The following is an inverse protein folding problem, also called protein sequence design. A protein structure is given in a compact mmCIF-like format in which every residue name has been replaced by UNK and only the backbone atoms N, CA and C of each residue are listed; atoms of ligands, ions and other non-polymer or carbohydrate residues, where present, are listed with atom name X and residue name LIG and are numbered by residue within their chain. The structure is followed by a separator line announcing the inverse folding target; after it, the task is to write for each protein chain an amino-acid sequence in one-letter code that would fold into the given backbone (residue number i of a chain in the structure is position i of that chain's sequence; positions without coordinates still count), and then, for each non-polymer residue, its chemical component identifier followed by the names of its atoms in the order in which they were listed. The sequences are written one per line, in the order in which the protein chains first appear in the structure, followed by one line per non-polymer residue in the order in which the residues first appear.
data_IF_243751163780
#
_entry.id   IF_243751163780
#
_cell.length_a   1.000
_cell.length_b   1.000
_cell.length_c   1.000
_cell.angle_alpha   90.00
_cell.angle_beta   90.00
_cell.angle_gamma   90.00
#
_symmetry.space_group_name_H-M   'P 1'
#
loop_
_entity.id
_entity.type
_entity.pdbx_description
1 polymer ?
#
# COMPACT_ATOMS: atom_id res chain seq x y z
N UNK A 1 -17.88 -21.00 -6.68
CA UNK A 1 -16.71 -19.52 -5.74
C UNK A 1 -17.65 -18.31 -5.90
N UNK A 2 -18.98 -18.04 -6.97
CA UNK A 2 -19.45 -17.08 -7.04
C UNK A 2 -20.94 -17.00 -5.23
N UNK A 3 -21.18 -18.17 -4.83
CA UNK A 3 -22.00 -18.75 -3.95
C UNK A 3 -20.94 -17.96 -2.38
N UNK A 4 -20.16 -18.52 -2.09
CA UNK A 4 -19.34 -18.22 -1.35
C UNK A 4 -18.90 -17.01 -1.01
N UNK A 5 -18.18 -16.63 -2.21
CA UNK A 5 -17.99 -14.75 -2.60
C UNK A 5 -19.68 -14.04 -1.98
N UNK A 6 -21.18 -14.51 -2.88
CA UNK A 6 -21.84 -13.47 -2.21
C UNK A 6 -22.06 -13.91 -0.54
N UNK A 7 -21.81 -15.06 -0.03
CA UNK A 7 -21.94 -15.34 1.27
C UNK A 7 -20.81 -14.51 2.10
N UNK A 8 -19.75 -14.59 1.61
CA UNK A 8 -18.75 -13.60 2.47
C UNK A 8 -19.30 -12.51 2.45
N UNK A 9 -19.72 -12.09 1.66
CA UNK A 9 -20.07 -10.31 1.50
C UNK A 9 -21.53 -10.11 2.56
N UNK A 10 -22.27 -11.76 2.59
CA UNK A 10 -23.79 -11.23 2.92
C UNK A 10 -23.56 -11.44 4.62
N UNK A 11 -22.51 -12.05 5.14
CA UNK A 11 -22.34 -12.69 6.32
C UNK A 11 -20.99 -11.67 7.07
N UNK A 12 -20.49 -10.70 6.02
CA UNK A 12 -19.43 -10.04 6.65
C UNK A 12 -18.12 -10.86 7.62
N UNK A 13 -18.32 -12.14 6.64
CA UNK A 13 -17.07 -13.49 7.98
C UNK A 13 -16.44 -13.99 6.46
N UNK A 14 -15.36 -14.23 6.85
CA UNK A 14 -14.54 -15.33 6.08
C UNK A 14 -14.69 -16.83 6.88
N UNK A 15 -14.73 -17.68 6.02
CA UNK A 15 -14.80 -18.84 6.97
C UNK A 15 -13.41 -19.58 7.54
N UNK A 16 -13.65 -20.27 8.62
CA UNK A 16 -12.27 -20.70 9.25
C UNK A 16 -11.19 -20.95 8.36
N UNK A 17 -12.13 -22.40 7.55
CA UNK A 17 -10.74 -22.49 6.90
C UNK A 17 -9.78 -21.85 5.75
N UNK A 18 -10.40 -20.86 5.12
CA UNK A 18 -9.62 -19.28 4.64
C UNK A 18 -8.90 -18.29 5.42
N UNK A 19 -9.05 -18.41 6.89
CA UNK A 19 -7.96 -17.44 7.51
C UNK A 19 -6.97 -18.24 7.98
N UNK A 20 -6.39 -19.43 7.66
CA UNK A 20 -4.93 -19.99 7.76
C UNK A 20 -4.05 -19.45 6.63
N UNK A 21 -3.24 -18.38 6.56
CA UNK A 21 -1.95 -18.26 5.62
C UNK A 21 -0.46 -18.18 6.42
N UNK A 22 0.68 -18.13 5.12
CA UNK A 22 1.75 -18.97 5.78
C UNK A 22 2.63 -17.24 5.04
N UNK A 23 3.28 -17.17 5.66
CA UNK A 23 4.90 -16.36 5.18
C UNK A 23 5.95 -16.70 4.90
N UNK A 24 6.41 -16.84 3.57
CA UNK A 24 7.70 -17.09 3.11
C UNK A 24 8.48 -16.20 2.99
N UNK A 25 9.85 -16.43 3.33
CA UNK A 25 10.99 -15.73 3.97
C UNK A 25 11.70 -15.19 2.43
N UNK A 26 11.52 -14.04 1.99
CA UNK A 26 12.53 -14.15 1.03
C UNK A 26 13.71 -12.86 1.10
N UNK A 27 14.97 -13.41 1.12
CA UNK A 27 15.79 -12.74 0.94
C UNK A 27 16.28 -11.67 -0.32
N UNK A 28 16.36 -10.45 0.39
CA UNK A 28 16.22 -8.63 -0.52
C UNK A 28 17.38 -9.16 -1.29
N UNK A 29 18.58 -9.96 -1.30
CA UNK A 29 19.81 -9.65 -1.85
C UNK A 29 20.89 -9.05 -1.06
N UNK A 30 20.67 -8.82 -0.21
CA UNK A 30 21.57 -7.26 0.31
C UNK A 30 21.40 -7.88 1.64
N UNK A 31 22.58 -7.13 2.47
CA UNK A 31 22.57 -7.60 4.19
C UNK A 31 23.31 -8.94 4.61
N UNK A 32 23.30 -9.62 5.98
CA UNK A 32 23.86 -10.59 6.35
C UNK A 32 22.16 -11.19 6.46
N UNK A 33 22.86 -12.63 5.75
CA UNK A 33 22.05 -13.85 5.60
C UNK A 33 20.91 -14.24 6.73
N UNK A 34 22.06 -14.28 7.86
CA UNK A 34 21.55 -14.24 9.66
C UNK A 34 20.86 -13.47 10.10
N UNK A 35 20.55 -12.11 9.78
CA UNK A 35 19.80 -11.24 9.98
C UNK A 35 18.29 -11.32 9.44
N UNK A 36 17.32 -11.32 10.34
CA UNK A 36 15.73 -11.51 9.80
C UNK A 36 15.92 -9.89 9.03
N UNK A 37 15.78 -8.92 9.43
CA UNK A 37 15.90 -8.26 8.42
C UNK A 37 16.58 -7.75 7.05
N UNK A 38 17.23 -8.99 7.08
CA UNK A 38 17.39 -8.67 5.51
C UNK A 38 16.59 -9.96 4.57
N UNK A 39 15.42 -9.91 4.97
CA UNK A 39 14.32 -11.08 4.31
C UNK A 39 13.07 -9.95 3.99
N UNK A 40 12.17 -10.22 3.24
CA UNK A 40 10.64 -10.09 3.24
C UNK A 40 10.05 -10.47 3.18
N UNK A 41 9.25 -10.63 4.39
CA UNK A 41 7.59 -11.91 4.81
C UNK A 41 6.68 -12.03 3.32
N UNK A 42 6.88 -12.75 2.29
CA UNK A 42 5.19 -12.32 1.44
C UNK A 42 4.75 -13.34 1.96
N UNK A 43 3.42 -12.96 2.11
CA UNK A 43 2.16 -13.35 2.76
C UNK A 43 1.80 -14.11 1.91
N UNK A 44 1.50 -15.71 1.95
CA UNK A 44 0.62 -16.38 0.98
C UNK A 44 -0.49 -16.71 1.36
N UNK A 45 -1.80 -16.39 0.55
CA UNK A 45 -3.34 -16.58 0.60
C UNK A 45 -3.51 -17.48 -0.16
N UNK A 46 -4.99 -18.16 0.07
CA UNK A 46 -5.88 -19.34 -0.23
C UNK A 46 -5.62 -18.66 -1.81
N UNK A 47 -6.04 -19.26 -2.89
CA UNK A 47 -6.56 -19.01 -4.62
C UNK A 47 -7.67 -18.03 -4.38
N UNK A 48 -8.78 -19.13 -3.56
CA UNK A 48 -10.32 -18.38 -3.25
C UNK A 48 -10.39 -17.06 -2.78
N UNK A 49 -9.11 -16.53 -1.72
CA UNK A 49 -8.92 -15.28 -1.08
C UNK A 49 -8.58 -14.50 -2.21
N UNK A 50 -7.72 -14.67 -2.91
CA UNK A 50 -6.50 -14.02 -4.27
C UNK A 50 -8.16 -13.49 -5.19
N UNK A 51 -8.64 -14.44 -5.46
CA UNK A 51 -10.19 -14.04 -6.54
C UNK A 51 -11.24 -13.10 -5.68
N UNK A 52 -11.32 -13.23 -4.05
CA UNK A 52 -12.10 -12.93 -3.67
C UNK A 52 -11.59 -11.27 -3.44
N UNK A 53 -10.29 -10.92 -3.39
CA UNK A 53 -9.56 -9.68 -3.12
C UNK A 53 -9.75 -8.88 -4.38
N UNK A 54 -9.29 -9.62 -5.35
CA UNK A 54 -9.60 -9.13 -6.71
C UNK A 54 -10.91 -8.57 -6.99
N UNK A 55 -11.67 -9.09 -6.94
CA UNK A 55 -13.36 -8.74 -6.89
C UNK A 55 -13.34 -6.88 -6.00
N UNK A 56 -12.93 -7.47 -4.95
CA UNK A 56 -12.91 -6.12 -4.02
C UNK A 56 -12.07 -5.03 -4.23
N UNK A 57 -10.97 -5.29 -4.75
CA UNK A 57 -9.67 -4.28 -5.37
C UNK A 57 -10.56 -3.52 -6.68
N UNK A 58 -11.17 -4.55 -7.55
CA UNK A 58 -11.92 -4.20 -8.44
C UNK A 58 -12.79 -2.79 -8.36
N UNK A 59 -13.83 -3.23 -7.52
CA UNK A 59 -15.08 -2.33 -6.64
C UNK A 59 -14.45 -1.30 -6.13
N UNK A 60 -13.62 -1.36 -5.01
CA UNK A 60 -13.02 -0.19 -4.58
C UNK A 60 -12.25 0.92 -5.41
N UNK A 61 -11.34 0.15 -6.36
CA UNK A 61 -10.71 1.37 -7.25
C UNK A 61 -12.05 2.09 -8.25
N UNK A 62 -13.22 1.42 -8.62
CA UNK A 62 -13.97 2.15 -8.96
C UNK A 62 -15.00 3.06 -8.28
N UNK A 63 -14.74 3.55 -7.55
CA UNK A 63 -15.39 4.45 -6.72
C UNK A 63 -14.31 5.61 -6.15
N UNK A 64 -13.25 5.06 -5.54
CA UNK A 64 -11.65 5.55 -5.06
C UNK A 64 -11.54 7.14 -6.27
N UNK A 65 -11.10 8.19 -5.95
CA UNK A 65 -10.47 8.71 -6.92
C UNK A 65 -9.20 9.48 -6.38
N UNK A 66 -7.73 8.86 -7.14
CA UNK A 66 -6.63 8.94 -6.63
C UNK A 66 -5.95 9.72 -7.51
N UNK A 67 -5.38 10.89 -6.74
CA UNK A 67 -4.23 12.07 -7.18
C UNK A 67 -3.58 11.49 -8.75
N UNK A 68 -3.47 12.20 -9.58
CA UNK A 68 -2.84 11.96 -10.38
C UNK A 68 -1.41 12.13 -10.37
N UNK A 69 -0.64 12.33 -9.30
CA UNK A 69 0.72 12.65 -9.05
C UNK A 69 1.09 11.29 -8.15
N UNK A 70 -0.54 10.58 -8.07
CA UNK A 70 0.26 9.08 -7.65
C UNK A 70 0.65 8.03 -8.28
N UNK A 71 2.23 7.89 -9.07
CA UNK A 71 2.04 7.19 -9.72
C UNK A 71 2.21 5.24 -9.46
N UNK A 72 2.74 5.42 -8.05
CA UNK A 72 2.77 4.06 -7.68
C UNK A 72 1.50 2.97 -7.98
N UNK A 73 1.39 1.48 -7.72
CA UNK A 73 0.17 0.22 -7.94
C UNK A 73 -0.81 1.45 -9.08
N UNK A 74 -0.37 2.33 -9.92
CA UNK A 74 -1.93 2.79 -10.22
C UNK A 74 -1.33 2.06 -11.83
N UNK A 75 -3.09 1.54 -12.75
CA UNK A 75 -2.90 1.07 -13.63
C UNK A 75 -2.37 2.08 -14.85
N UNK A 76 -1.65 2.42 -15.91
CA UNK A 76 -0.58 2.88 -16.61
C UNK A 76 -0.20 4.14 -16.53
N UNK A 77 0.49 3.47 -15.44
CA UNK A 77 1.11 5.12 -14.48
C UNK A 77 2.66 3.98 -14.25
N UNK A 78 3.58 4.44 -14.01
CA UNK A 78 5.34 3.53 -13.86
C UNK A 78 6.17 4.67 -13.37
N UNK A 79 7.39 4.12 -13.10
CA UNK A 79 8.71 4.69 -12.40
C UNK A 79 9.25 5.77 -13.27
N UNK A 80 8.94 5.37 -14.71
CA UNK A 80 9.51 5.79 -15.69
C UNK A 80 8.83 6.87 -15.97
N UNK A 81 7.63 7.37 -15.75
CA UNK A 81 6.98 8.82 -15.94
C UNK A 81 7.19 9.30 -14.77
N UNK A 82 7.35 9.23 -13.82
CA UNK A 82 7.90 9.83 -12.35
C UNK A 82 9.35 9.81 -12.24
N UNK A 83 10.11 9.54 -13.31
CA UNK A 83 11.44 10.36 -13.20
C UNK A 83 11.72 11.05 -14.09
N UNK A 84 10.53 11.25 -15.50
CA UNK A 84 10.69 11.62 -16.56
C UNK A 84 10.20 13.24 -16.06
N UNK A 85 8.68 13.19 -15.42
CA UNK A 85 8.13 14.61 -14.77
C UNK A 85 9.18 15.27 -13.87
N UNK A 86 10.22 14.59 -12.80
CA UNK A 86 11.28 15.11 -12.15
C UNK A 86 12.51 15.68 -12.77
N UNK A 87 12.73 15.08 -14.15
CA UNK A 87 13.82 15.50 -15.02
C UNK A 87 12.95 16.83 -15.69
N UNK A 88 12.59 16.66 -16.30
CA UNK A 88 11.39 17.78 -16.75
C UNK A 88 11.62 19.33 -16.04
N UNK A 89 11.56 18.89 -14.67
CA UNK A 89 11.24 19.73 -13.59
C UNK A 89 12.75 20.33 -13.64
N UNK A 90 13.85 19.96 -13.43
CA UNK A 90 15.20 19.82 -13.45
C UNK A 90 15.30 20.60 -14.20
N UNK A 91 15.75 19.88 -15.79
CA UNK A 91 15.99 20.73 -16.80
C UNK A 91 15.44 22.14 -17.00
N UNK A 92 13.96 22.41 -16.91
CA UNK A 92 12.92 23.92 -16.24
C UNK A 92 14.06 25.02 -15.99
N UNK A 93 14.52 24.39 -14.48
CA UNK A 93 15.20 24.75 -13.31
C UNK A 93 16.64 25.26 -13.60
N UNK A 94 17.26 24.32 -14.37
CA UNK A 94 18.64 24.66 -15.49
C UNK A 94 18.52 25.73 -16.02
N UNK A 95 17.49 25.96 -17.06
CA UNK A 95 17.26 26.59 -18.40
C UNK A 95 17.26 28.06 -17.72
N UNK A 96 16.61 28.16 -16.67
CA UNK A 96 15.95 29.62 -16.07
C UNK A 96 17.17 29.67 -15.01
N UNK A 97 18.17 28.94 -14.70
CA UNK A 97 19.18 29.32 -13.53
C UNK A 97 18.83 29.86 -12.50
N UNK A 98 18.12 28.54 -11.93
CA UNK A 98 17.04 28.83 -10.56
C UNK A 98 17.59 27.65 -9.87
N UNK A 99 17.61 27.48 -8.43
CA UNK A 99 17.73 26.61 -7.61
C UNK A 99 16.26 25.73 -8.13
N UNK A 100 16.56 24.36 -7.69
CA UNK A 100 15.41 23.59 -7.49
C UNK A 100 16.12 22.71 -6.07
N UNK A 101 15.13 22.66 -5.41
CA UNK A 101 15.11 21.81 -4.00
C UNK A 101 14.29 20.51 -3.85
N UNK A 102 14.78 19.39 -3.86
CA UNK A 102 13.94 17.79 -3.92
C UNK A 102 14.62 18.06 -2.60
N UNK A 103 13.52 16.88 -1.82
CA UNK A 103 13.11 16.00 -0.41
C UNK A 103 12.50 15.02 -1.05
N UNK A 104 13.54 13.99 -0.74
CA UNK A 104 12.78 12.51 -0.92
C UNK A 104 12.55 11.74 0.88
N UNK A 105 11.52 11.41 0.81
CA UNK A 105 10.80 10.50 2.10
C UNK A 105 10.85 9.26 1.47
N UNK A 106 11.71 8.21 2.24
CA UNK A 106 11.60 7.07 2.41
C UNK A 106 10.50 6.56 3.70
N UNK A 107 9.73 5.67 3.65
CA UNK A 107 8.75 4.88 4.92
C UNK A 107 8.80 3.94 5.31
N UNK A 108 10.00 3.23 5.97
CA UNK A 108 10.43 2.35 6.63
C UNK A 108 9.31 1.05 7.17
N UNK A 109 9.43 0.17 6.24
CA UNK A 109 8.40 -0.97 6.20
C UNK A 109 7.11 -0.36 6.58
N UNK A 110 6.20 0.81 5.34
CA UNK A 110 5.25 0.63 5.77
C UNK A 110 3.94 0.11 5.67
N UNK A 111 4.37 -1.15 4.80
CA UNK A 111 3.30 -1.83 4.49
C UNK A 111 2.90 -2.99 5.84
N UNK A 112 4.19 -2.87 6.57
CA UNK A 112 4.11 -3.93 8.16
C UNK A 112 3.59 -2.90 9.13
N UNK A 113 3.76 -1.50 8.75
CA UNK A 113 3.53 -0.85 10.01
C UNK A 113 2.03 0.09 10.13
N UNK A 114 1.73 0.19 9.13
CA UNK A 114 0.19 1.01 8.69
C UNK A 114 -0.92 0.17 9.95
N UNK A 115 -1.17 1.09 10.50
CA UNK A 115 -2.54 0.80 11.42
C UNK A 115 -3.43 0.87 11.00
N UNK A 116 -4.16 -0.48 10.95
CA UNK A 116 -5.18 -0.92 10.00
C UNK A 116 -6.83 -0.20 10.13
N UNK A 117 -6.45 0.38 11.77
CA UNK A 117 -7.69 1.42 12.16
C UNK A 117 -7.50 2.89 11.14
N UNK A 118 -6.15 3.10 10.20
CA UNK A 118 -6.14 4.23 9.05
C UNK A 118 -6.39 3.93 8.07
N UNK A 119 -6.37 2.49 7.91
CA UNK A 119 -6.51 2.00 6.72
C UNK A 119 -8.34 1.75 6.31
N UNK A 120 -9.14 1.92 7.31
CA UNK A 120 -10.35 2.10 7.88
C UNK A 120 -10.60 3.36 7.38
N UNK A 121 -10.11 3.99 8.24
CA UNK A 121 -10.84 5.49 7.94
C UNK A 121 -10.25 6.01 6.78
N UNK A 122 -9.55 6.03 6.12
CA UNK A 122 -8.61 6.08 4.73
C UNK A 122 -9.71 5.98 3.81
N UNK A 123 -10.61 4.41 3.76
CA UNK A 123 -11.38 3.59 2.60
C UNK A 123 -12.59 4.72 3.25
N UNK A 124 -13.25 5.22 4.56
CA UNK A 124 -14.60 6.02 4.46
C UNK A 124 -14.12 7.12 4.12
N UNK A 125 -12.78 7.93 4.28
CA UNK A 125 -12.40 9.28 3.83
C UNK A 125 -12.63 9.45 2.56
N UNK A 126 -12.38 8.40 1.87
CA UNK A 126 -12.30 8.47 0.46
C UNK A 126 -13.93 8.01 -0.27
N UNK A 127 -14.88 7.96 0.47
CA UNK A 127 -16.24 7.87 0.26
C UNK A 127 -16.30 6.17 -0.29
N UNK A 128 -15.81 5.00 0.14
CA UNK A 128 -15.76 3.89 -0.15
C UNK A 128 -17.00 3.19 0.93
N UNK A 129 -17.84 2.56 -0.03
CA UNK A 129 -19.35 2.08 1.01
C UNK A 129 -18.84 1.50 2.34
N UNK A 130 -20.01 1.17 3.55
CA UNK A 130 -19.10 0.65 4.75
C UNK A 130 -19.08 -0.68 4.56
N UNK A 131 -20.39 -1.03 3.64
CA UNK A 131 -20.01 -2.70 3.16
C UNK A 131 -19.32 -3.32 2.90
N UNK A 132 -18.63 -2.47 1.78
CA UNK A 132 -17.16 -3.13 1.42
C UNK A 132 -16.01 -2.64 2.83
N UNK A 133 -15.98 -1.65 3.50
CA UNK A 133 -15.04 -1.26 4.64
C UNK A 133 -15.16 -2.90 5.32
N UNK A 134 -16.50 -3.19 5.30
CA UNK A 134 -16.66 -4.36 6.68
C UNK A 134 -16.22 -5.66 5.80
N UNK A 135 -15.97 -6.02 4.64
CA UNK A 135 -15.97 -6.97 4.05
C UNK A 135 -14.43 -7.27 3.89
N UNK A 136 -13.69 -6.03 3.80
CA UNK A 136 -12.61 -5.70 4.31
C UNK A 136 -11.83 -5.91 5.41
N UNK A 137 -12.22 -5.78 6.47
CA UNK A 137 -12.26 -5.84 7.60
C UNK A 137 -12.07 -6.80 7.75
N UNK A 138 -13.27 -7.81 7.17
CA UNK A 138 -13.45 -9.28 7.58
C UNK A 138 -12.18 -9.91 6.86
N UNK A 139 -11.84 -9.67 5.95
CA UNK A 139 -10.37 -10.13 4.96
C UNK A 139 -9.01 -10.33 6.41
N UNK A 140 -9.17 -9.03 7.11
CA UNK A 140 -7.84 -9.03 8.27
C UNK A 140 -8.65 -9.58 9.32
N UNK A 141 -9.58 -10.39 9.87
CA UNK A 141 -9.66 -10.09 10.85
C UNK A 141 -9.90 -12.19 11.27
N UNK A 142 -9.02 -12.28 12.35
CA UNK A 142 -8.99 -13.65 12.85
C UNK A 142 -8.56 -14.44 12.11
N UNK A 143 -7.39 -13.85 11.02
CA UNK A 143 -6.86 -14.78 10.37
C UNK A 143 -5.16 -15.02 10.85
N UNK A 144 -5.21 -16.30 10.93
CA UNK A 144 -3.62 -17.09 11.53
C UNK A 144 -2.55 -17.22 10.68
N UNK A 145 -1.31 -16.89 10.78
CA UNK A 145 -0.36 -16.50 10.11
C UNK A 145 1.13 -17.60 10.43
N UNK A 146 1.16 -18.11 9.79
CA UNK A 146 2.59 -19.62 10.42
C UNK A 146 3.63 -18.82 9.49
N UNK A 147 4.81 -19.03 9.71
CA UNK A 147 5.87 -19.33 8.21
C UNK A 147 6.26 -20.26 8.08
N UNK A 148 6.47 -20.42 6.88
CA UNK A 148 6.74 -21.61 6.60
C UNK A 148 8.55 -22.06 6.33
N UNK A 149 9.01 -22.64 6.64
CA UNK A 149 10.09 -23.53 7.33
C UNK A 149 10.51 -24.72 6.30
N UNK A 150 11.79 -24.96 5.66
CA UNK A 150 12.51 -26.06 4.64
C UNK A 150 11.98 -27.30 5.55
N UNK A 151 11.72 -27.66 6.78
CA UNK A 151 11.57 -28.25 7.71
C UNK A 151 10.04 -28.62 8.36
N UNK A 152 9.00 -27.56 8.26
CA UNK A 152 7.35 -27.58 8.16
C UNK A 152 7.16 -26.36 8.65
N UNK A 153 6.30 -26.16 9.28
CA UNK A 153 6.09 -24.81 9.95
C UNK A 153 5.67 -24.21 11.21
N UNK A 154 5.97 -22.91 11.80
CA UNK A 154 5.90 -22.24 12.79
C UNK A 154 4.34 -22.54 13.40
N UNK A 155 4.19 -22.62 14.74
CA UNK A 155 3.26 -22.25 15.51
C UNK A 155 2.64 -20.83 14.78
N UNK A 156 1.01 -21.28 15.18
CA UNK A 156 0.72 -20.21 14.04
C UNK A 156 0.49 -18.97 15.05
N UNK A 157 0.17 -17.80 14.89
CA UNK A 157 0.41 -16.13 15.94
C UNK A 157 -0.45 -15.54 14.75
N UNK A 158 -1.27 -14.40 15.07
CA UNK A 158 -2.13 -13.38 14.75
C UNK A 158 -1.11 -12.01 14.22
N UNK A 159 -1.20 -11.81 13.13
CA UNK A 159 -0.70 -10.59 12.74
C UNK A 159 -1.78 -9.15 12.62
N UNK A 160 -1.90 -8.07 13.77
CA UNK A 160 -2.71 -7.53 14.15
C UNK A 160 -2.55 -6.06 13.70
N UNK A 161 -1.17 -5.84 12.90
CA UNK A 161 -0.78 -4.54 12.38
C UNK A 161 -0.38 -4.75 10.91
N UNK A 162 -0.27 -3.73 9.89
CA UNK A 162 -0.24 -3.49 8.53
C UNK A 162 -0.82 -4.45 7.72
N UNK A 163 -0.74 -4.25 6.36
CA UNK A 163 -1.03 -4.84 5.62
C UNK A 163 -0.40 -6.02 4.78
N UNK A 164 -1.17 -6.61 3.81
CA UNK A 164 -0.39 -7.83 3.90
C UNK A 164 0.67 -7.77 2.64
N UNK A 165 2.09 -8.11 2.69
CA UNK A 165 2.71 -8.35 1.78
C UNK A 165 2.56 -9.83 0.65
N UNK A 166 2.52 -9.00 -0.52
CA UNK A 166 1.75 -10.36 -1.75
C UNK A 166 0.24 -10.72 -1.41
N UNK A 167 -0.66 -10.22 -0.58
CA UNK A 167 -2.16 -9.71 -0.75
C UNK A 167 -2.36 -8.60 -2.62
N UNK A 168 -3.39 -8.94 -2.82
CA UNK A 168 -4.05 -8.76 -4.42
C UNK A 168 -4.59 -7.08 -4.10
N UNK A 169 -5.20 -6.71 -2.35
CA UNK A 169 -5.41 -5.20 -1.90
C UNK A 169 -4.50 -4.94 -1.70
N UNK A 170 -4.05 -4.95 -0.95
CA UNK A 170 -2.67 -4.58 -0.31
C UNK A 170 -2.33 -3.28 -1.05
N UNK A 171 -1.66 -3.13 -1.74
CA UNK A 171 -1.12 -2.07 -3.27
C UNK A 171 -2.09 -0.99 -3.16
N UNK A 172 -3.27 -1.44 -3.41
CA UNK A 172 -4.48 -0.15 -3.51
C UNK A 172 -5.01 0.34 -1.96
N UNK A 173 -4.69 -0.57 -0.71
CA UNK A 173 -5.00 0.19 0.47
C UNK A 173 -4.35 0.87 0.99
N UNK A 174 -2.84 0.68 0.29
CA UNK A 174 -1.81 1.58 0.55
C UNK A 174 -2.04 2.66 -0.01
N UNK A 175 -2.06 2.98 -1.05
CA UNK A 175 -2.50 4.09 -2.23
C UNK A 175 -3.72 4.66 -1.63
N UNK A 176 -4.72 4.25 -1.16
CA UNK A 176 -5.74 4.67 -0.37
C UNK A 176 -5.36 5.97 0.79
N UNK A 177 -4.59 4.76 1.42
CA UNK A 177 -4.09 5.82 3.13
C UNK A 177 -3.08 6.77 2.59
N UNK A 178 -2.20 6.92 1.79
CA UNK A 178 -1.39 8.39 1.20
C UNK A 178 -2.66 8.93 0.31
N UNK A 179 -3.05 8.73 -0.20
CA UNK A 179 -4.25 9.74 -1.23
C UNK A 179 -5.32 10.38 0.65
N UNK A 180 -5.68 9.85 1.39
CA UNK A 180 -6.22 9.95 2.69
C UNK A 180 -5.41 10.77 3.25
N UNK A 181 -4.39 11.07 3.11
CA UNK A 181 -3.20 11.40 4.11
C UNK A 181 -2.38 12.90 3.44
N UNK A 182 -2.34 12.64 2.11
CA UNK A 182 -1.95 13.51 1.34
C UNK A 182 -2.87 14.83 1.20
N UNK A 183 -4.44 14.28 0.73
CA UNK A 183 -5.63 15.04 0.49
C UNK A 183 -5.44 16.41 0.95
N UNK A 184 -4.76 16.66 2.38
CA UNK A 184 -4.85 18.54 2.95
C UNK A 184 -3.54 19.18 2.12
N UNK A 185 -2.92 18.63 2.26
CA UNK A 185 -1.31 19.20 1.13
C UNK A 185 -1.48 20.07 -0.43
N UNK A 186 -2.42 18.74 -1.19
CA UNK A 186 -2.34 19.24 -2.53
C UNK A 186 -3.23 20.90 -2.80
N UNK A 187 -2.94 21.48 -1.46
CA UNK A 187 -3.93 23.16 -1.99
C UNK A 187 -2.60 23.60 -2.53
N UNK A 188 -2.63 23.58 -3.44
CA UNK A 188 -1.67 24.49 -4.21
C UNK A 188 0.12 24.23 -3.64
N UNK A 189 1.11 25.00 -4.98
CA UNK A 189 2.74 24.29 -4.85
C UNK A 189 3.03 23.90 -3.04
N UNK A 190 4.17 23.25 -2.75
CA UNK A 190 4.68 22.50 -3.91
C UNK A 190 4.48 20.95 -5.04
N UNK A 191 4.83 20.64 -5.81
CA UNK A 191 4.65 19.78 -6.30
C UNK A 191 5.22 18.28 -5.75
N UNK A 192 4.20 17.46 -5.03
CA UNK A 192 4.33 16.31 -4.98
C UNK A 192 4.78 14.83 -5.51
N UNK A 193 4.82 13.97 -5.47
CA UNK A 193 5.15 12.96 -6.62
C UNK A 193 5.16 11.61 -5.74
N UNK A 194 4.15 10.66 -6.05
CA UNK A 194 3.88 9.75 -5.15
C UNK A 194 4.26 8.32 -6.02
N UNK A 195 5.09 7.82 -5.11
CA UNK A 195 5.59 6.92 -5.77
C UNK A 195 5.48 5.48 -4.55
N UNK A 196 4.62 4.35 -4.79
CA UNK A 196 4.50 3.52 -3.60
C UNK A 196 4.93 2.25 -3.26
N UNK A 197 6.19 2.21 -3.87
CA UNK A 197 7.13 0.59 -3.41
C UNK A 197 8.08 0.92 -2.38
N UNK A 198 8.68 1.64 -2.77
CA UNK A 198 9.83 2.23 -2.07
C UNK A 198 9.82 3.35 -1.90
N UNK A 199 8.86 4.72 -1.70
CA UNK A 199 8.38 5.58 -1.13
C UNK A 199 8.91 6.49 -1.63
N UNK A 200 9.30 7.35 -2.59
CA UNK A 200 9.60 8.81 -2.85
C UNK A 200 8.49 9.95 -2.70
N UNK A 201 8.76 10.42 -1.72
CA UNK A 201 7.67 11.88 -1.88
C UNK A 201 8.82 12.46 -2.73
N UNK A 202 8.70 13.49 -3.56
CA UNK A 202 9.26 14.22 -4.14
C UNK A 202 9.19 15.66 -4.14
N UNK A 203 9.20 16.69 -3.11
CA UNK A 203 8.48 18.03 -2.68
C UNK A 203 9.77 18.73 -3.48
N UNK A 204 9.09 19.53 -4.53
CA UNK A 204 9.74 20.60 -5.06
C UNK A 204 8.86 22.00 -4.12
N UNK A 205 10.53 22.57 -3.71
CA UNK A 205 10.14 23.82 -3.25
C UNK A 205 10.50 24.90 -3.56
N UNK A 206 10.04 25.64 -4.45
CA UNK A 206 10.88 27.44 -4.65
C UNK A 206 11.69 28.03 -3.45
N UNK A 207 12.99 28.40 -3.67
CA UNK A 207 13.49 29.27 -2.75
C UNK A 207 12.69 30.33 -1.93
N UNK A 208 11.24 30.44 -1.98
CA UNK A 208 10.64 31.60 -0.72
C UNK A 208 9.93 30.96 0.26
N UNK A 209 10.04 30.04 0.36
CA UNK A 209 9.31 29.99 2.11
C UNK A 209 9.94 29.13 2.96
N UNK A 210 10.09 29.55 4.14
CA UNK A 210 11.01 29.40 5.47
C UNK A 210 9.44 28.36 5.78
N UNK A 211 10.12 27.14 5.87
CA UNK A 211 9.38 25.65 6.36
C UNK A 211 9.83 26.32 8.14
N UNK A 212 8.52 26.30 8.66
CA UNK A 212 8.37 26.05 10.10
C UNK A 212 8.65 24.65 10.36
N UNK A 213 9.25 24.19 11.28
CA UNK A 213 9.08 23.00 11.85
C UNK A 213 8.22 22.85 13.46
#
# INVERSE_FOLDING_TARGET
MTDLCIEIVQEGKIPSDLRKCWIVNVYKGKGDALECGSYRGIKLLDHVMKVLERVIEKRVRSKVSINDMQFGFRPGRGTTDAIFIVRQIQERFLEKKRDLWMAFVDLEKVFDRVPREVVWWALRRLGVEEWLVMVIRAIYAGVTTAVKMKDGESDGFEVKVGVYQGSVLSPLLFIIVMEALSSEFHVGLPWELFYADEQMICVCLPRQRRIWW
#
